data_IF_191686803418
#
_entry.id   IF_191686803418
#
_cell.length_a   1.000
_cell.length_b   1.000
_cell.length_c   1.000
_cell.angle_alpha   90.00
_cell.angle_beta   90.00
_cell.angle_gamma   90.00
#
_symmetry.space_group_name_H-M   'P 1'
#
loop_
_entity.id
_entity.type
_entity.pdbx_description
1 polymer ?
#
# COMPACT_ATOMS: atom_id res chain seq x y z
N UNK A 1 -22.79 3.87 79.88
CA UNK A 1 -21.93 4.65 78.80
C UNK A 1 -21.58 3.91 77.24
N UNK A 2 -22.16 3.94 76.64
CA UNK A 2 -22.32 3.16 75.46
C UNK A 2 -21.34 4.21 74.47
N UNK A 3 -20.38 3.30 74.28
CA UNK A 3 -19.00 3.44 73.39
C UNK A 3 -19.48 3.19 72.16
N UNK A 4 -19.70 4.01 70.77
CA UNK A 4 -20.26 3.83 69.71
C UNK A 4 -19.10 3.98 68.62
N UNK A 5 -18.30 2.60 68.54
CA UNK A 5 -16.93 2.69 67.55
C UNK A 5 -17.57 2.49 66.14
N UNK A 6 -17.50 4.07 65.29
CA UNK A 6 -17.81 4.38 64.48
C UNK A 6 -16.56 3.72 63.22
N UNK A 7 -16.74 2.83 63.02
CA UNK A 7 -15.63 2.02 61.66
C UNK A 7 -15.94 2.77 60.21
N UNK A 8 -15.02 3.65 60.00
CA UNK A 8 -14.76 4.41 58.79
C UNK A 8 -14.32 3.40 57.70
N UNK A 9 -15.41 2.47 56.93
CA UNK A 9 -14.84 1.82 55.92
C UNK A 9 -14.24 2.81 54.82
N UNK A 10 -13.01 3.00 54.56
CA UNK A 10 -12.31 3.66 53.49
C UNK A 10 -12.13 2.94 52.28
N UNK A 11 -13.26 2.86 51.27
CA UNK A 11 -13.83 2.18 50.11
C UNK A 11 -12.60 2.91 48.75
N UNK A 12 -11.31 2.30 49.00
CA UNK A 12 -10.27 2.65 48.19
C UNK A 12 -10.79 2.27 47.45
N UNK A 13 -11.45 2.75 46.08
CA UNK A 13 -11.56 2.79 44.68
C UNK A 13 -9.71 3.08 43.83
N UNK A 14 -9.60 1.91 43.82
CA UNK A 14 -8.71 1.96 43.28
C UNK A 14 -8.69 1.76 41.85
N UNK A 15 -9.14 3.34 41.43
CA UNK A 15 -9.43 4.04 40.24
C UNK A 15 -7.66 3.39 39.21
N UNK A 16 -7.89 2.70 38.69
CA UNK A 16 -7.44 1.55 37.57
C UNK A 16 -6.93 2.99 36.82
N UNK A 17 -5.86 3.75 36.37
CA UNK A 17 -4.96 4.55 35.94
C UNK A 17 -5.00 3.84 34.44
N UNK A 18 -6.27 3.63 33.68
CA UNK A 18 -6.39 3.22 32.39
C UNK A 18 -4.98 4.06 31.39
N UNK A 19 -3.79 3.37 31.64
CA UNK A 19 -2.74 4.40 30.33
C UNK A 19 -3.64 3.77 29.07
N UNK A 20 -4.12 5.13 28.86
CA UNK A 20 -4.71 4.92 27.24
C UNK A 20 -3.54 4.68 26.52
N UNK A 21 -3.79 3.55 25.92
CA UNK A 21 -2.77 2.81 25.19
C UNK A 21 -2.71 3.57 23.81
N UNK A 22 -1.51 4.50 22.76
CA UNK A 22 -1.38 5.00 21.95
C UNK A 22 -0.72 3.99 20.68
N UNK A 23 -1.21 3.70 19.70
CA UNK A 23 -0.77 3.37 17.96
C UNK A 23 -0.46 4.67 17.99
N UNK A 24 0.67 4.72 17.33
CA UNK A 24 1.41 5.91 16.17
C UNK A 24 1.71 5.63 15.12
N UNK A 25 1.10 5.58 13.82
CA UNK A 25 1.15 5.97 13.00
C UNK A 25 1.93 6.01 11.92
N UNK A 26 2.89 5.76 11.27
CA UNK A 26 3.98 6.44 10.53
C UNK A 26 3.25 6.67 9.06
N UNK A 27 3.15 7.55 8.80
CA UNK A 27 2.00 8.15 7.51
C UNK A 27 3.18 9.23 6.54
N UNK A 28 2.99 8.95 5.02
CA UNK A 28 4.18 9.67 4.59
C UNK A 28 2.97 10.07 3.03
N UNK A 29 3.67 11.17 2.29
CA UNK A 29 3.09 11.65 1.25
C UNK A 29 3.35 10.29 0.00
N UNK A 30 1.74 9.37 -0.35
CA UNK A 30 2.30 8.35 -1.00
C UNK A 30 0.47 7.92 -1.61
N UNK A 31 0.49 8.88 -2.89
CA UNK A 31 -0.97 8.65 -3.35
C UNK A 31 -0.76 7.76 -4.19
N UNK A 32 -2.01 6.31 -3.82
CA UNK A 32 -3.07 6.79 -3.42
C UNK A 32 -3.93 5.94 -2.18
N UNK A 33 -2.66 5.48 -1.72
CA UNK A 33 -2.22 4.83 -0.36
C UNK A 33 -2.46 5.81 1.05
N UNK A 34 -1.89 7.12 0.89
CA UNK A 34 -1.95 8.25 2.00
C UNK A 34 -2.07 9.48 0.83
N UNK A 35 -3.55 10.01 1.00
CA UNK A 35 -3.43 11.55 0.48
C UNK A 35 -3.91 12.57 0.90
N UNK A 36 -2.79 12.85 1.33
CA UNK A 36 -2.79 14.54 2.12
C UNK A 36 -3.18 16.06 1.52
N UNK A 37 -3.22 15.61 0.21
CA UNK A 37 -3.60 17.46 -0.16
C UNK A 37 -4.57 16.87 -1.14
N UNK A 38 -5.44 17.94 -1.63
CA UNK A 38 -6.22 17.66 -3.43
C UNK A 38 -7.19 17.67 -2.91
N UNK A 39 -7.70 17.16 -4.37
CA UNK A 39 -9.43 16.71 -4.56
C UNK A 39 -9.65 15.77 -3.98
N UNK A 40 -8.78 14.53 -3.81
CA UNK A 40 -8.98 13.17 -2.97
C UNK A 40 -8.20 12.91 -1.46
N UNK A 41 -8.08 14.16 -1.11
CA UNK A 41 -7.51 14.42 0.06
C UNK A 41 -8.52 13.42 1.37
N UNK A 42 -7.81 12.84 1.95
CA UNK A 42 -8.21 11.81 3.07
C UNK A 42 -9.05 10.55 2.48
N UNK A 43 -8.87 10.20 1.26
CA UNK A 43 -9.74 8.95 0.71
C UNK A 43 -8.64 8.07 0.04
N UNK A 44 -7.22 8.33 0.69
CA UNK A 44 -5.75 6.73 0.59
C UNK A 44 -6.66 5.85 1.30
N UNK A 45 -6.59 4.65 0.44
CA UNK A 45 -6.49 3.23 1.04
C UNK A 45 -6.27 2.83 2.61
N UNK A 46 -4.56 3.43 2.94
CA UNK A 46 -3.85 2.83 3.90
C UNK A 46 -4.32 3.83 4.99
N UNK A 47 -4.76 4.66 4.78
CA UNK A 47 -5.63 6.05 5.80
C UNK A 47 -6.32 5.33 6.09
N UNK A 48 -7.67 5.07 4.87
CA UNK A 48 -9.08 4.48 5.33
C UNK A 48 -8.63 3.00 6.31
N UNK A 49 -7.95 2.53 5.85
CA UNK A 49 -8.04 1.10 6.50
C UNK A 49 -7.15 1.21 8.35
N UNK A 50 -6.50 1.96 8.44
CA UNK A 50 -6.50 2.66 9.75
C UNK A 50 -7.45 2.99 10.60
N UNK A 51 -8.45 3.94 9.79
CA UNK A 51 -9.52 4.43 10.05
C UNK A 51 -10.64 3.35 10.70
N UNK A 52 -10.20 1.75 9.68
CA UNK A 52 -11.18 0.79 10.11
C UNK A 52 -10.96 0.27 11.14
N UNK A 53 -9.52 0.15 11.23
CA UNK A 53 -8.97 -0.40 12.57
C UNK A 53 -8.95 0.41 13.96
N UNK A 54 -9.46 1.56 13.79
CA UNK A 54 -9.38 2.60 15.02
C UNK A 54 -10.72 2.32 15.76
N UNK A 55 -11.90 2.28 14.78
CA UNK A 55 -13.33 2.02 14.52
C UNK A 55 -13.34 0.35 15.97
N UNK A 56 -12.36 -0.23 15.40
CA UNK A 56 -12.12 -1.65 16.28
C UNK A 56 -11.86 -1.49 17.05
N UNK A 57 -10.92 -0.59 17.87
CA UNK A 57 -10.35 -0.32 18.99
C UNK A 57 -10.43 0.89 19.81
N UNK A 58 -11.61 1.33 20.24
CA UNK A 58 -12.19 2.71 20.70
C UNK A 58 -11.40 2.76 21.95
N UNK A 59 -10.82 1.74 22.67
CA UNK A 59 -10.07 2.13 24.08
C UNK A 59 -8.32 2.55 23.51
N UNK A 60 -7.71 2.50 22.53
CA UNK A 60 -6.60 2.73 22.00
C UNK A 60 -6.77 3.66 21.07
N UNK A 61 -6.04 5.00 21.66
CA UNK A 61 -5.96 6.15 20.77
C UNK A 61 -4.52 6.04 19.41
N UNK A 62 -5.14 6.10 18.45
CA UNK A 62 -4.69 6.57 17.22
C UNK A 62 -3.60 7.71 16.80
N UNK A 63 -2.22 7.90 16.70
CA UNK A 63 -1.95 9.18 16.28
C UNK A 63 -1.17 8.55 14.97
N UNK A 64 -1.54 9.88 14.03
CA UNK A 64 -0.87 9.60 12.59
C UNK A 64 0.16 11.04 12.46
N UNK A 65 1.60 10.08 12.61
CA UNK A 65 2.35 11.16 12.26
C UNK A 65 3.48 11.26 10.89
N UNK A 66 3.42 12.14 9.75
CA UNK A 66 3.78 12.46 8.71
C UNK A 66 5.13 12.26 9.27
N UNK A 67 6.06 11.69 7.92
CA UNK A 67 7.74 11.41 7.67
C UNK A 67 7.87 11.42 6.11
N UNK A 68 9.19 11.67 5.90
CA UNK A 68 9.41 11.55 4.76
C UNK A 68 9.16 9.74 4.06
N UNK A 69 8.85 9.01 2.89
CA UNK A 69 8.68 8.02 2.80
C UNK A 69 10.04 7.44 3.33
N UNK A 70 11.25 8.27 2.89
CA UNK A 70 12.69 6.91 2.80
C UNK A 70 12.70 6.93 4.50
N UNK A 71 12.36 7.39 5.23
CA UNK A 71 12.66 7.47 6.86
C UNK A 71 11.64 5.98 7.53
N UNK A 72 10.60 5.73 6.64
CA UNK A 72 9.40 4.82 7.33
C UNK A 72 10.21 3.61 7.84
N UNK A 73 11.41 2.87 7.47
CA UNK A 73 12.24 1.84 7.74
C UNK A 73 12.74 2.38 8.92
N UNK A 74 13.66 2.97 8.57
CA UNK A 74 14.77 3.76 9.98
C UNK A 74 13.79 4.08 10.63
N UNK A 75 12.86 4.68 10.87
CA UNK A 75 11.73 4.63 12.44
C UNK A 75 11.63 3.21 12.85
N UNK A 76 10.78 2.80 12.14
CA UNK A 76 10.65 0.88 12.46
C UNK A 76 11.38 0.45 12.98
N UNK A 77 12.86 0.55 12.19
CA UNK A 77 14.10 -0.59 13.12
C UNK A 77 14.17 0.31 14.41
N UNK A 78 14.23 1.34 14.48
CA UNK A 78 15.16 1.94 16.05
C UNK A 78 14.14 1.47 17.35
N UNK A 79 14.70 0.66 17.72
CA UNK A 79 13.93 0.18 18.96
C UNK A 79 13.15 0.72 19.76
N UNK A 80 13.73 2.28 19.78
CA UNK A 80 13.68 3.42 21.37
C UNK A 80 12.62 3.86 20.62
N UNK A 81 11.67 3.76 19.14
CA UNK A 81 11.04 4.12 19.07
C UNK A 81 9.45 3.35 19.12
N UNK A 82 8.58 3.78 19.16
CA UNK A 82 6.71 3.15 19.39
C UNK A 82 5.86 3.31 17.99
N UNK A 83 6.33 3.05 16.86
CA UNK A 83 5.63 3.34 15.91
C UNK A 83 5.16 2.39 15.12
N UNK A 84 4.33 1.81 13.97
CA UNK A 84 3.31 1.43 12.99
C UNK A 84 3.70 1.85 11.46
N UNK A 85 4.11 0.88 10.49
CA UNK A 85 3.22 1.49 9.53
C UNK A 85 2.50 0.21 8.69
N UNK A 86 1.53 0.63 7.77
CA UNK A 86 0.61 0.01 7.06
C UNK A 86 1.31 -0.63 5.70
N UNK A 87 0.68 -2.10 4.94
CA UNK A 87 1.57 -1.29 3.50
C UNK A 87 2.97 -2.16 3.35
N UNK A 88 3.48 -2.76 3.97
CA UNK A 88 4.99 -2.39 4.00
C UNK A 88 5.24 -4.42 3.61
N UNK A 89 6.22 -4.52 2.74
CA UNK A 89 6.46 -5.52 2.06
C UNK A 89 7.04 -6.58 3.21
N UNK A 90 7.14 -7.72 3.16
CA UNK A 90 8.01 -8.69 4.50
C UNK A 90 9.02 -8.96 3.69
N UNK A 91 10.34 -8.59 3.67
CA UNK A 91 11.62 -9.54 2.97
C UNK A 91 12.95 -9.45 4.56
N UNK A 92 13.65 -10.82 4.32
CA UNK A 92 14.68 -11.08 5.85
C UNK A 92 14.99 -10.05 5.98
N UNK A 93 15.33 -8.63 5.84
CA UNK A 93 16.21 -7.74 6.50
C UNK A 93 15.44 -7.27 7.14
N UNK A 94 14.24 -7.07 6.81
CA UNK A 94 13.36 -6.13 7.52
C UNK A 94 12.57 -7.08 8.80
N UNK A 95 12.30 -8.60 8.08
CA UNK A 95 12.31 -9.38 9.51
C UNK A 95 13.01 -9.72 10.94
N UNK A 96 13.95 -8.89 10.16
CA UNK A 96 15.11 -9.20 11.34
C UNK A 96 15.21 -7.90 12.65
N UNK A 97 14.62 -6.47 11.71
CA UNK A 97 14.28 -5.63 12.96
C UNK A 97 12.95 -4.99 12.74
N UNK A 98 11.75 -5.59 12.08
CA UNK A 98 10.20 -4.98 12.37
C UNK A 98 9.64 -6.34 12.95
N UNK A 99 8.96 -6.43 13.51
CA UNK A 99 7.41 -7.15 14.18
C UNK A 99 6.65 -6.73 12.63
N UNK A 100 6.10 -7.98 12.22
CA UNK A 100 4.86 -8.19 11.46
C UNK A 100 3.76 -8.60 12.01
N UNK A 101 2.54 -8.31 11.46
CA UNK A 101 1.63 -8.92 11.22
C UNK A 101 1.18 -10.49 10.57
N UNK A 102 0.79 -11.22 11.08
CA UNK A 102 0.81 -12.52 9.82
C UNK A 102 -0.65 -12.33 8.86
N UNK A 103 -1.58 -11.73 9.31
CA UNK A 103 -2.18 -11.39 8.59
C UNK A 103 -1.91 -10.03 7.32
N UNK A 104 -1.72 -9.83 6.24
CA UNK A 104 -2.09 -9.18 4.97
C UNK A 104 -3.00 -7.92 5.39
N UNK A 105 -2.34 -6.79 5.40
CA UNK A 105 -3.27 -5.57 6.06
C UNK A 105 -3.37 -4.65 4.83
N UNK A 106 -3.26 -5.27 3.32
CA UNK A 106 -3.58 -4.79 2.41
C UNK A 106 -3.29 -6.28 1.08
N UNK A 107 -4.22 -6.41 0.04
CA UNK A 107 -4.12 -6.89 -0.82
C UNK A 107 -4.28 -6.32 -2.30
N UNK A 108 -3.78 -6.43 -3.51
CA UNK A 108 -3.71 -5.95 -4.64
C UNK A 108 -3.28 -6.20 -5.73
N UNK A 109 -3.26 -5.91 -6.96
CA UNK A 109 -3.09 -6.56 -8.22
C UNK A 109 -1.66 -6.02 -8.13
N UNK A 110 -0.49 -6.65 -8.50
CA UNK A 110 0.84 -6.78 -9.01
C UNK A 110 1.66 -5.75 -9.25
N UNK A 111 2.55 -5.38 -9.84
CA UNK A 111 3.11 -4.22 -10.92
C UNK A 111 2.56 -4.52 -12.65
N UNK A 112 1.97 -3.73 -13.19
CA UNK A 112 1.12 -3.59 -14.27
C UNK A 112 1.80 -2.86 -15.49
N UNK A 113 1.61 -2.65 -16.62
CA UNK A 113 1.65 -1.47 -17.36
C UNK A 113 0.40 -0.61 -17.54
N UNK A 114 0.67 0.40 -17.78
CA UNK A 114 -0.02 1.36 -18.04
C UNK A 114 0.46 1.88 -20.10
N UNK A 115 -0.90 2.52 -20.33
CA UNK A 115 -0.64 2.81 -21.89
C UNK A 115 -1.58 3.45 -22.11
N UNK A 116 -1.59 4.17 -23.44
CA UNK A 116 -3.07 4.46 -24.55
C UNK A 116 -3.89 3.10 -24.95
N UNK A 117 -5.20 3.32 -24.89
CA UNK A 117 -6.47 2.00 -25.50
C UNK A 117 -5.77 2.35 -27.13
N UNK A 118 -5.60 3.23 -27.43
CA UNK A 118 -5.12 3.63 -28.65
C UNK A 118 -3.72 2.58 -29.65
N UNK A 119 -2.95 2.51 -28.39
CA UNK A 119 -1.83 2.07 -28.66
C UNK A 119 -2.02 0.17 -28.24
N UNK A 120 -2.72 0.01 -27.32
CA UNK A 120 -3.34 -1.59 -27.49
C UNK A 120 -3.96 -2.24 -28.11
N UNK A 121 -4.82 -1.57 -28.71
CA UNK A 121 -5.07 -1.85 -29.56
C UNK A 121 -4.49 -1.97 -31.12
N UNK A 122 -3.39 -1.46 -31.39
CA UNK A 122 -3.07 -1.46 -32.57
C UNK A 122 -1.98 -2.42 -32.38
N UNK A 123 -1.04 -2.68 -31.11
CA UNK A 123 -0.29 -4.02 -30.99
C UNK A 123 -1.49 -5.01 -30.71
N UNK A 124 -2.78 -5.04 -30.46
CA UNK A 124 -3.80 -6.21 -30.78
C UNK A 124 -3.75 -7.13 -29.01
N UNK A 125 -3.29 -6.37 -27.93
CA UNK A 125 -3.22 -6.78 -26.99
C UNK A 125 -4.22 -5.84 -25.79
N UNK A 126 -5.56 -5.15 -26.42
CA UNK A 126 -6.23 -4.62 -25.41
C UNK A 126 -7.47 -5.90 -24.80
N UNK A 127 -7.17 -6.67 -25.17
CA UNK A 127 -8.37 -8.13 -24.81
C UNK A 127 -7.51 -9.24 -23.90
N UNK A 128 -6.15 -9.05 -24.04
CA UNK A 128 -5.35 -9.99 -23.27
C UNK A 128 -5.34 -9.66 -21.87
N UNK A 129 -6.12 -11.27 -21.05
CA UNK A 129 -5.47 -10.53 -19.86
C UNK A 129 -4.24 -10.64 -18.99
N UNK A 130 -3.14 -10.79 -19.48
CA UNK A 130 -1.91 -10.47 -19.18
C UNK A 130 -1.07 -10.47 -20.60
N UNK A 131 0.46 -9.49 -20.41
CA UNK A 131 1.11 -9.11 -21.57
C UNK A 131 2.56 -9.45 -20.64
N UNK A 132 3.55 -10.01 -21.84
CA UNK A 132 4.63 -10.16 -21.64
C UNK A 132 6.05 -8.72 -21.24
N UNK A 133 6.13 -8.12 -20.66
CA UNK A 133 6.82 -7.55 -20.30
C UNK A 133 7.90 -7.29 -21.68
N UNK A 134 8.53 -8.23 -21.77
CA UNK A 134 9.99 -8.45 -22.40
C UNK A 134 9.60 -8.27 -23.48
N UNK A 135 8.19 -9.20 -23.99
CA UNK A 135 8.01 -8.77 -25.40
C UNK A 135 7.80 -7.20 -25.98
N UNK A 136 7.22 -6.76 -25.05
CA UNK A 136 6.93 -5.26 -25.22
C UNK A 136 8.14 -4.68 -25.60
N UNK A 137 8.75 -4.66 -24.70
CA UNK A 137 10.35 -3.67 -24.91
C UNK A 137 11.26 -3.73 -25.52
N UNK A 138 11.15 -5.53 -25.97
CA UNK A 138 12.18 -6.56 -26.65
C UNK A 138 11.93 -6.21 -28.37
N UNK A 139 10.91 -7.25 -28.63
CA UNK A 139 10.14 -7.17 -29.90
C UNK A 139 9.24 -6.32 -30.49
N UNK A 140 8.87 -5.49 -29.53
CA UNK A 140 7.84 -4.07 -29.87
C UNK A 140 8.71 -3.07 -29.66
N UNK A 141 9.56 -3.17 -29.05
CA UNK A 141 10.45 -1.80 -28.83
C UNK A 141 10.00 -0.63 -28.31
N UNK A 142 9.05 -0.55 -27.54
CA UNK A 142 8.16 0.37 -27.00
C UNK A 142 9.37 0.99 -25.51
N UNK A 143 8.97 2.35 -25.65
CA UNK A 143 9.56 2.78 -24.70
C UNK A 143 8.83 3.30 -23.44
N UNK A 144 9.57 2.41 -22.33
CA UNK A 144 9.38 1.74 -20.96
C UNK A 144 10.00 2.91 -19.77
N UNK A 145 8.62 3.90 -19.26
CA UNK A 145 8.74 4.51 -18.36
C UNK A 145 8.98 3.86 -16.96
N UNK A 146 10.04 4.43 -16.45
CA UNK A 146 10.02 3.44 -14.80
C UNK A 146 11.01 4.83 -13.76
N UNK A 147 10.44 4.62 -12.55
CA UNK A 147 10.65 5.33 -11.37
C UNK A 147 12.44 4.97 -10.89
N UNK A 148 12.78 5.78 -10.81
CA UNK A 148 14.49 5.57 -10.34
C UNK A 148 14.61 5.02 -8.87
N UNK A 149 15.47 3.75 -8.65
CA UNK A 149 15.68 3.40 -7.09
C UNK A 149 14.06 2.56 -6.32
N UNK A 150 12.94 2.46 -7.51
CA UNK A 150 11.95 1.72 -7.38
C UNK A 150 12.02 0.08 -7.86
N UNK A 151 11.84 -0.66 -6.99
CA UNK A 151 11.78 -2.54 -7.07
C UNK A 151 10.29 -2.56 -7.59
N UNK A 152 10.08 -3.59 -8.52
CA UNK A 152 9.33 -3.94 -9.02
C UNK A 152 8.85 -5.53 -8.70
N UNK A 153 9.63 -5.93 -7.96
CA UNK A 153 9.59 -7.08 -8.01
C UNK A 153 11.08 -8.17 -8.79
N UNK A 154 11.58 -8.87 -7.97
CA UNK A 154 12.78 -9.45 -8.72
C UNK A 154 12.83 -9.86 -9.97
N UNK A 155 11.75 -10.74 -10.79
CA UNK A 155 11.45 -10.38 -12.13
C UNK A 155 11.70 -9.81 -12.89
N UNK A 156 10.64 -8.49 -12.94
CA UNK A 156 10.94 -7.29 -13.37
C UNK A 156 12.02 -6.74 -13.26
N UNK A 157 12.72 -6.27 -12.07
CA UNK A 157 13.91 -5.73 -11.76
C UNK A 157 14.99 -6.53 -12.40
N UNK A 158 15.24 -7.68 -12.43
CA UNK A 158 16.58 -8.55 -14.05
C UNK A 158 16.00 -8.76 -15.00
N UNK A 159 14.62 -8.32 -15.36
CA UNK A 159 14.55 -8.38 -16.65
C UNK A 159 14.93 -6.79 -17.42
N UNK A 160 14.50 -5.96 -16.68
CA UNK A 160 14.97 -4.70 -16.85
C UNK A 160 16.09 -4.43 -16.90
N UNK A 161 17.31 -4.99 -15.94
CA UNK A 161 18.60 -4.53 -15.78
C UNK A 161 19.71 -5.59 -17.06
N UNK A 162 19.06 -7.05 -17.61
CA UNK A 162 19.41 -7.43 -17.91
C UNK A 162 19.13 -7.41 -19.35
N UNK A 163 18.21 -7.02 -19.87
CA UNK A 163 17.52 -6.77 -21.29
C UNK A 163 18.55 -5.84 -21.71
N UNK A 164 19.01 -5.90 -23.11
CA UNK A 164 19.88 -5.20 -23.96
C UNK A 164 19.53 -3.68 -24.71
N UNK A 165 19.87 -2.95 -24.96
CA UNK A 165 18.95 -1.51 -25.83
C UNK A 165 17.62 -1.90 -25.40
N UNK A 166 17.00 -1.56 -24.46
CA UNK A 166 15.77 -1.60 -23.94
C UNK A 166 15.66 0.35 -24.21
N UNK A 167 14.65 1.16 -24.50
CA UNK A 167 14.43 1.97 -24.83
C UNK A 167 13.54 2.97 -23.28
N UNK A 168 14.60 3.70 -22.44
CA UNK A 168 14.26 3.24 -21.05
C UNK A 168 14.20 4.81 -20.50
N UNK A 169 13.02 5.19 -20.30
CA UNK A 169 12.59 6.97 -19.42
C UNK A 169 13.19 6.12 -17.78
N UNK A 170 14.09 6.84 -17.38
CA UNK A 170 14.11 6.98 -15.76
C UNK A 170 13.56 8.24 -15.35
N UNK A 171 12.86 8.39 -14.52
CA UNK A 171 12.61 9.88 -13.46
C UNK A 171 13.36 9.51 -11.99
N UNK A 172 14.34 10.55 -11.86
CA UNK A 172 14.95 10.33 -10.44
C UNK A 172 14.11 10.78 -9.57
N UNK A 173 13.42 11.86 -9.65
CA UNK A 173 12.38 12.47 -8.71
C UNK A 173 11.91 12.15 -7.68
N UNK A 174 10.89 12.83 -6.14
CA UNK A 174 10.00 11.99 -5.76
C UNK A 174 8.78 12.29 -6.58
N UNK A 175 8.40 12.88 -7.39
CA UNK A 175 7.77 12.85 -8.54
C UNK A 175 7.14 12.04 -9.55
N UNK A 176 8.51 11.42 -9.39
CA UNK A 176 8.78 10.48 -10.60
C UNK A 176 7.73 10.11 -11.36
N UNK A 177 6.83 9.07 -10.83
CA UNK A 177 5.77 8.52 -11.13
C UNK A 177 4.66 9.16 -11.91
N UNK A 178 4.05 10.39 -11.08
CA UNK A 178 3.45 11.32 -11.87
C UNK A 178 4.10 12.36 -13.03
N UNK A 179 5.30 12.82 -12.84
CA UNK A 179 6.31 13.11 -14.28
C UNK A 179 5.65 11.89 -15.22
N UNK A 180 6.32 10.86 -15.08
CA UNK A 180 5.97 9.34 -16.31
C UNK A 180 4.37 9.58 -16.73
N UNK A 181 3.45 9.35 -15.69
CA UNK A 181 1.89 9.69 -15.75
C UNK A 181 1.93 10.41 -17.21
N UNK A 182 2.45 11.95 -16.81
CA UNK A 182 2.33 13.04 -17.67
C UNK A 182 2.67 13.01 -18.86
N UNK A 183 4.07 12.31 -19.08
CA UNK A 183 5.40 11.95 -20.07
C UNK A 183 4.29 10.43 -21.27
N UNK A 184 3.12 9.72 -20.58
CA UNK A 184 2.43 8.69 -21.10
C UNK A 184 0.89 9.61 -21.73
N UNK A 185 0.80 10.21 -20.97
CA UNK A 185 -0.08 11.32 -21.56
C UNK A 185 0.09 11.68 -22.77
N UNK A 186 1.18 12.70 -22.45
CA UNK A 186 1.67 13.34 -24.03
C UNK A 186 2.72 12.33 -24.80
N UNK A 187 2.25 11.03 -24.90
CA UNK A 187 3.10 9.83 -26.16
C UNK A 187 4.35 10.14 -26.05
N UNK A 188 5.30 10.33 -24.76
CA UNK A 188 6.57 10.84 -24.61
C UNK A 188 7.69 9.15 -24.62
N UNK A 189 6.32 8.88 -23.54
CA UNK A 189 6.52 7.29 -23.52
C UNK A 189 5.49 6.44 -23.50
N UNK A 190 5.48 5.13 -24.15
CA UNK A 190 4.81 4.42 -25.09
C UNK A 190 4.40 3.79 -23.92
N UNK A 191 4.90 3.16 -22.78
CA UNK A 191 4.22 2.14 -21.76
C UNK A 191 4.85 2.86 -20.58
N UNK A 192 4.20 2.53 -19.30
CA UNK A 192 4.72 3.00 -17.79
C UNK A 192 4.51 2.18 -16.76
N UNK A 193 5.74 1.47 -16.37
CA UNK A 193 5.68 0.08 -15.01
C UNK A 193 5.25 0.78 -13.95
N UNK A 194 4.13 0.52 -13.18
CA UNK A 194 3.94 0.51 -11.59
C UNK A 194 2.60 -0.15 -11.66
N UNK A 195 1.89 0.28 -10.31
CA UNK A 195 0.97 -0.42 -10.07
C UNK A 195 -0.57 0.22 -10.24
N UNK A 196 -1.47 -0.67 -10.44
CA UNK A 196 -2.46 -0.26 -11.36
C UNK A 196 -3.47 0.84 -10.38
N UNK A 197 -3.33 0.76 -9.24
CA UNK A 197 -3.89 1.70 -8.56
C UNK A 197 -3.10 2.92 -8.21
N UNK A 198 -1.90 3.16 -8.46
CA UNK A 198 -1.05 4.34 -8.56
C UNK A 198 -1.17 5.22 -10.21
N UNK A 199 -1.43 4.19 -11.68
CA UNK A 199 -1.85 4.56 -12.61
C UNK A 199 -3.20 5.09 -12.77
N UNK A 200 -4.39 4.34 -12.34
CA UNK A 200 -5.29 4.75 -12.43
C UNK A 200 -5.53 6.31 -11.31
N UNK A 201 -5.24 6.40 -10.24
CA UNK A 201 -5.28 7.84 -9.44
C UNK A 201 -4.51 8.69 -10.20
N UNK A 202 -3.42 9.17 -10.80
CA UNK A 202 -2.70 9.75 -11.47
C UNK A 202 -3.43 10.00 -12.49
N UNK A 203 -3.84 9.24 -13.64
CA UNK A 203 -4.66 9.44 -14.62
C UNK A 203 -6.02 10.40 -14.34
N UNK A 204 -6.62 10.04 -13.49
CA UNK A 204 -7.80 10.56 -12.87
C UNK A 204 -7.34 11.92 -12.49
N UNK A 205 -6.59 12.03 -11.89
CA UNK A 205 -6.36 13.69 -11.11
C UNK A 205 -5.37 14.63 -12.51
N UNK A 206 -5.31 13.82 -13.10
CA UNK A 206 -4.84 14.62 -14.23
C UNK A 206 -6.12 14.48 -15.76
N UNK A 207 -7.23 13.69 -15.29
CA UNK A 207 -8.18 13.77 -16.51
C UNK A 207 -7.98 13.28 -17.62
N UNK A 208 -7.27 11.81 -17.48
CA UNK A 208 -7.40 11.21 -18.92
C UNK A 208 -6.89 10.09 -18.85
N UNK A 209 -7.97 9.37 -17.51
CA UNK A 209 -8.02 7.71 -17.34
C UNK A 209 -8.83 7.32 -18.27
N UNK A 210 -9.91 8.06 -19.50
CA UNK A 210 -10.51 7.25 -19.80
C UNK A 210 -9.76 7.04 -21.60
N UNK A 211 -8.41 7.28 -21.68
CA UNK A 211 -7.66 7.14 -22.64
C UNK A 211 -6.60 6.12 -22.24
N UNK A 212 -6.37 5.58 -21.09
CA UNK A 212 -5.11 4.71 -20.58
C UNK A 212 -6.31 3.46 -20.27
N UNK A 213 -5.22 2.53 -20.25
CA UNK A 213 -5.83 1.29 -20.31
C UNK A 213 -4.25 0.37 -19.68
N UNK A 214 -4.88 -0.22 -18.38
CA UNK A 214 -3.52 -1.45 -17.85
C UNK A 214 -3.79 -2.94 -18.03
N UNK A 215 -2.65 -3.30 -18.11
CA UNK A 215 -2.22 -5.06 -18.23
C UNK A 215 -1.67 -5.70 -17.65
N UNK A 216 -2.03 -6.38 -16.95
CA UNK A 216 -1.11 -7.25 -15.52
C UNK A 216 0.22 -8.17 -16.48
N UNK A 217 1.26 -8.30 -16.30
CA UNK A 217 2.33 -8.74 -16.59
C UNK A 217 2.72 -10.08 -16.36
N UNK A 218 2.75 -11.24 -16.93
CA UNK A 218 3.21 -12.45 -16.84
C UNK A 218 4.51 -12.69 -15.97
N UNK A 219 5.42 -11.56 -16.19
CA UNK A 219 6.34 -11.96 -14.70
C UNK A 219 6.38 -10.92 -13.66
N UNK A 220 4.91 -10.88 -12.99
CA UNK A 220 4.57 -10.52 -12.14
C UNK A 220 4.05 -11.60 -11.26
N UNK A 221 4.23 -12.03 -9.92
CA UNK A 221 3.24 -12.72 -9.07
C UNK A 221 1.87 -11.97 -9.65
N UNK A 222 0.72 -13.01 -9.44
CA UNK A 222 -0.56 -12.65 -9.83
C UNK A 222 -0.75 -11.52 -8.47
N UNK A 223 -1.05 -11.48 -7.13
CA UNK A 223 -1.27 -10.57 -6.14
C UNK A 223 0.20 -10.08 -5.76
N UNK A 224 0.04 -8.81 -4.78
CA UNK A 224 0.93 -8.36 -3.79
C UNK A 224 0.13 -8.05 -2.39
N UNK A 225 1.35 -8.09 -1.69
CA UNK A 225 0.58 -7.99 -0.35
C UNK A 225 1.35 -6.73 0.44
N UNK A 226 0.74 -6.44 1.18
CA UNK A 226 1.12 -5.56 2.49
C UNK A 226 0.99 -5.69 3.57
N UNK A 227 1.29 -5.43 4.79
CA UNK A 227 1.58 -6.27 5.86
C UNK A 227 1.74 -4.76 6.69
N UNK A 228 1.30 -4.68 7.92
CA UNK A 228 1.39 -4.00 8.85
C UNK A 228 2.94 -4.04 10.19
N UNK A 229 3.67 -3.09 10.02
CA UNK A 229 5.05 -3.81 10.68
C UNK A 229 5.18 -2.69 12.12
N UNK A 230 5.47 -2.77 12.96
CA UNK A 230 5.70 -2.25 14.09
C UNK A 230 7.63 -2.33 14.32
N UNK A 231 7.63 -1.53 15.26
CA UNK A 231 9.27 -1.39 15.88
C UNK A 231 9.13 -2.47 16.55
N UNK A 232 10.34 -3.54 16.78
CA UNK A 232 10.67 -5.03 17.14
C UNK A 232 11.19 -4.71 18.78
N UNK A 233 10.20 -3.80 19.86
CA UNK A 233 10.29 -4.06 21.32
C UNK A 233 8.80 -4.43 21.54
N UNK A 234 9.19 -4.77 23.02
CA UNK A 234 7.76 -5.05 24.06
C UNK A 234 6.26 -4.75 23.50
N UNK A 235 6.41 -3.42 23.24
CA UNK A 235 4.99 -2.17 23.24
C UNK A 235 4.75 -3.02 21.73
N UNK A 236 5.87 -2.70 20.33
CA UNK A 236 5.48 -3.33 19.15
C UNK A 236 4.91 -4.40 19.09
N UNK A 237 5.58 -5.62 19.68
CA UNK A 237 5.31 -6.82 19.98
C UNK A 237 3.29 -6.94 20.36
N UNK A 238 3.16 -6.14 21.16
CA UNK A 238 1.65 -6.11 21.82
C UNK A 238 1.09 -5.48 20.56
N UNK A 239 1.69 -4.65 19.62
CA UNK A 239 0.42 -3.81 18.61
C UNK A 239 0.56 -4.51 17.52
N UNK A 240 1.35 -5.30 17.46
CA UNK A 240 0.91 -6.63 16.46
C UNK A 240 0.28 -7.58 16.79
N UNK A 241 -0.11 -7.81 18.07
CA UNK A 241 -0.59 -9.13 18.04
C UNK A 241 -2.06 -8.79 18.18
N UNK A 242 -2.47 -7.40 18.55
CA UNK A 242 -4.22 -6.78 18.93
C UNK A 242 -4.62 -6.91 17.60
N UNK A 243 -3.49 -5.71 16.44
CA UNK A 243 -3.91 -5.30 15.26
C UNK A 243 -3.77 -7.15 14.13
N UNK A 244 -3.14 -8.08 14.36
CA UNK A 244 -3.30 -9.16 14.09
C UNK A 244 -5.16 -9.21 13.95
N UNK A 245 -5.25 -9.67 14.76
CA UNK A 245 -6.44 -10.25 15.68
C UNK A 245 -7.92 -9.11 14.72
N UNK A 246 -7.80 -7.50 15.07
CA UNK A 246 -8.46 -7.07 13.64
C UNK A 246 -8.60 -6.74 12.63
N UNK A 247 -7.26 -7.39 11.87
CA UNK A 247 -7.11 -7.23 10.30
C UNK A 247 -7.66 -9.12 10.37
N UNK A 248 -7.77 -10.01 11.04
CA UNK A 248 -9.06 -10.90 10.99
C UNK A 248 -10.46 -10.47 10.84
N UNK A 249 -10.35 -9.68 11.37
CA UNK A 249 -11.95 -8.86 11.50
C UNK A 249 -12.78 -8.13 10.81
N UNK A 250 -11.76 -7.07 10.26
CA UNK A 250 -12.18 -5.84 9.33
C UNK A 250 -12.15 -6.52 7.81
N UNK A 251 -11.26 -7.79 7.57
CA UNK A 251 -11.00 -8.48 6.12
C UNK A 251 -12.30 -8.58 5.63
N UNK A 252 -12.99 -9.05 6.64
CA UNK A 252 -14.43 -9.62 6.28
C UNK A 252 -15.61 -9.36 6.02
N UNK A 253 -15.48 -7.48 6.59
CA UNK A 253 -16.06 -6.64 5.93
C UNK A 253 -16.51 -6.16 4.14
N UNK A 254 -17.69 -5.47 3.90
CA UNK A 254 -18.17 -5.19 2.77
C UNK A 254 -16.69 -4.08 2.78
N UNK A 255 -16.74 -3.37 3.48
CA UNK A 255 -15.94 -1.85 3.57
C UNK A 255 -14.56 -1.96 3.40
N UNK A 256 -14.10 -2.97 3.85
CA UNK A 256 -12.53 -3.46 3.35
C UNK A 256 -12.11 -3.36 2.17
N UNK A 257 -13.10 -4.27 2.06
CA UNK A 257 -13.16 -5.19 -0.16
C UNK A 257 -13.59 -3.46 -0.56
N UNK A 258 -13.97 -2.39 -0.29
CA UNK A 258 -14.68 -1.49 -1.12
C UNK A 258 -13.15 -0.56 -1.11
N UNK A 259 -12.49 -0.90 0.13
CA UNK A 259 -11.25 0.46 0.23
C UNK A 259 -9.87 -0.37 -0.88
N UNK A 260 -10.31 -1.86 -0.91
CA UNK A 260 -8.59 -2.54 -2.34
C UNK A 260 -9.65 -2.25 -2.99
N UNK A 261 -10.60 -1.98 -3.71
CA UNK A 261 -11.24 -1.65 -4.78
C UNK A 261 -11.30 -0.44 -5.54
N UNK A 262 -11.26 0.81 -4.59
CA UNK A 262 -11.12 1.90 -4.52
C UNK A 262 -10.53 2.63 -5.40
N UNK A 263 -9.12 2.38 -5.86
CA UNK A 263 -8.40 3.03 -6.60
C UNK A 263 -8.01 2.26 -7.90
N UNK A 264 -8.61 1.16 -8.13
CA UNK A 264 -8.41 0.05 -9.44
C UNK A 264 -9.60 0.96 -10.22
N UNK A 265 -9.27 0.35 -11.93
CA UNK A 265 -9.94 0.90 -12.86
C UNK A 265 -11.09 -0.39 -12.79
N UNK A 266 -12.43 0.16 -13.49
CA UNK A 266 -13.16 -1.10 -13.12
C UNK A 266 -12.93 -2.20 -13.83
N UNK A 267 -12.79 -1.82 -14.72
CA UNK A 267 -12.25 -3.10 -16.09
C UNK A 267 -11.10 -3.99 -14.89
N UNK A 268 -10.33 -4.06 -13.80
CA UNK A 268 -8.96 -4.98 -13.11
C UNK A 268 -10.57 -4.77 -11.91
N UNK A 269 -11.40 -4.65 -11.44
CA UNK A 269 -12.00 -4.72 -10.28
C UNK A 269 -12.73 -6.41 -9.93
N UNK A 270 -13.04 -6.83 -11.46
CA UNK A 270 -13.28 -8.26 -10.86
C UNK A 270 -11.88 -9.42 -11.15
N UNK A 271 -10.96 -9.17 -11.58
CA UNK A 271 -9.79 -9.78 -12.03
C UNK A 271 -8.98 -10.14 -10.16
N UNK A 272 -8.48 -8.74 -9.80
CA UNK A 272 -8.76 -8.54 -8.67
C UNK A 272 -9.63 -9.72 -7.21
N UNK A 273 -10.94 -9.52 -7.60
CA UNK A 273 -11.74 -10.34 -6.52
C UNK A 273 -11.76 -11.87 -7.26
N UNK A 274 -11.10 -11.90 -8.23
CA UNK A 274 -11.33 -13.40 -8.89
C UNK A 274 -9.72 -14.03 -7.82
N UNK A 275 -8.59 -13.43 -7.79
CA UNK A 275 -7.67 -13.71 -7.55
C UNK A 275 -7.35 -13.36 -6.45
N UNK A 276 -8.04 -12.94 -5.34
CA UNK A 276 -8.81 -13.25 -3.90
C UNK A 276 -9.02 -14.45 -3.69
N UNK A 277 -10.14 -14.73 -4.20
CA UNK A 277 -10.97 -16.13 -4.00
C UNK A 277 -10.07 -17.32 -4.25
N UNK A 278 -9.59 -17.53 -4.87
CA UNK A 278 -8.69 -18.40 -5.64
C UNK A 278 -7.15 -18.75 -4.67
N UNK A 279 -7.33 -17.76 -3.65
CA UNK A 279 -5.72 -17.86 -2.72
C UNK A 279 -6.54 -18.12 -1.34
N UNK A 280 -7.77 -18.35 -1.29
CA UNK A 280 -8.79 -18.74 -0.08
C UNK A 280 -8.50 -20.51 -0.06
#
# INVERSE_FOLDING_TARGET
>A
MLRIFLTFLLFFCLSSISNARTINWLAHDFAPYYILNGQYQHQGRDESIISLLEKQLPNITFNRMLIPSGKVIQELSNTSNNVCALSLYKNDYRKEHIYFTDESSTTGLSPSIAMHKKLAKALNIAELKEVSLLNLIQDKKLTLGVSMSRSYGQEIDTLINSTPNIDLVIRPTRDSLASLTYMLNLKRIDILLGYPSEHYYLAKSMHFEENLTQRPLTESPALSYGFIGCTKNEQGAKDIAILNEQLKVIKKTQAYNDLLMRWLPEDLRPLLKSRINSTK
#
